data_IF_907904076479
#
_entry.id   IF_907904076479
#
_cell.length_a   1.000
_cell.length_b   1.000
_cell.length_c   1.000
_cell.angle_alpha   90.00
_cell.angle_beta   90.00
_cell.angle_gamma   90.00
#
_symmetry.space_group_name_H-M   'P 1'
#
loop_
_entity.id
_entity.type
_entity.pdbx_description
1 polymer ?
#
# COMPACT_ATOMS: atom_id res chain seq x y z
N UNK A 1 -14.32 -41.88 68.42
CA UNK A 1 -14.08 -41.78 66.83
C UNK A 1 -14.56 -40.77 65.96
N UNK A 2 -14.04 -39.83 65.08
CA UNK A 2 -14.31 -39.08 64.45
C UNK A 2 -15.15 -39.53 63.07
N UNK A 3 -16.18 -39.20 62.75
CA UNK A 3 -16.27 -38.92 61.22
C UNK A 3 -17.71 -37.73 61.29
N UNK A 4 -16.92 -36.70 60.91
CA UNK A 4 -18.06 -35.70 60.33
C UNK A 4 -17.91 -35.97 59.03
N UNK A 5 -19.18 -36.07 58.37
CA UNK A 5 -19.73 -35.66 56.98
C UNK A 5 -19.58 -34.53 56.80
N UNK A 6 -18.48 -33.76 56.05
CA UNK A 6 -18.75 -32.66 55.00
C UNK A 6 -19.71 -32.86 54.11
N UNK A 7 -20.56 -31.31 53.69
CA UNK A 7 -21.71 -31.33 52.59
C UNK A 7 -20.75 -31.62 51.58
N UNK A 8 -21.24 -32.11 50.80
CA UNK A 8 -20.40 -32.32 49.20
C UNK A 8 -20.37 -30.97 48.64
N UNK A 9 -19.05 -30.51 48.40
CA UNK A 9 -18.55 -29.39 47.31
C UNK A 9 -19.77 -29.14 46.28
N UNK A 10 -20.61 -28.49 46.27
CA UNK A 10 -21.29 -27.58 44.92
C UNK A 10 -19.84 -27.13 44.39
N UNK A 11 -18.78 -27.90 43.32
CA UNK A 11 -18.01 -27.23 42.33
C UNK A 11 -19.20 -26.41 41.84
N UNK A 12 -19.75 -25.31 41.68
CA UNK A 12 -19.67 -24.28 40.82
C UNK A 12 -18.75 -24.37 39.65
N UNK A 13 -18.95 -24.98 38.85
CA UNK A 13 -18.42 -24.58 37.35
C UNK A 13 -18.63 -23.05 37.11
N UNK A 14 -17.91 -22.52 37.37
CA UNK A 14 -17.85 -20.82 36.88
C UNK A 14 -18.32 -21.12 35.45
N UNK A 15 -19.19 -20.29 35.18
CA UNK A 15 -19.32 -20.49 33.69
C UNK A 15 -18.71 -19.51 32.70
N UNK A 16 -18.13 -20.52 31.73
CA UNK A 16 -16.77 -20.23 31.02
C UNK A 16 -17.46 -18.76 30.24
N UNK A 17 -16.86 -17.86 30.88
CA UNK A 17 -16.54 -16.54 30.16
C UNK A 17 -16.63 -16.67 28.40
N UNK A 18 -17.69 -16.57 27.62
CA UNK A 18 -17.56 -17.38 26.08
C UNK A 18 -17.65 -15.90 25.75
N UNK A 19 -16.49 -15.23 25.18
CA UNK A 19 -15.85 -14.37 24.40
C UNK A 19 -16.27 -14.71 22.61
N UNK A 20 -16.77 -13.64 22.56
CA UNK A 20 -17.26 -13.41 20.85
C UNK A 20 -15.80 -13.62 19.97
N UNK A 21 -15.88 -14.32 18.91
CA UNK A 21 -15.05 -13.85 18.28
C UNK A 21 -14.90 -12.41 17.34
N UNK A 22 -14.22 -11.75 17.20
CA UNK A 22 -13.68 -10.23 16.89
C UNK A 22 -14.53 -10.49 14.85
N UNK A 23 -15.01 -11.94 14.32
CA UNK A 23 -15.68 -11.55 13.10
C UNK A 23 -17.14 -10.98 13.05
N UNK A 24 -17.24 -11.36 14.97
CA UNK A 24 -18.81 -11.24 14.99
C UNK A 24 -18.95 -9.95 15.83
N UNK A 25 -18.25 -9.03 16.61
CA UNK A 25 -18.04 -7.65 16.92
C UNK A 25 -18.27 -6.91 15.76
N UNK A 26 -18.70 -5.84 16.82
CA UNK A 26 -18.71 -4.47 15.72
C UNK A 26 -17.79 -3.19 16.39
N UNK A 27 -17.21 -3.00 15.55
CA UNK A 27 -16.30 -1.89 16.39
C UNK A 27 -16.65 -1.28 17.20
N UNK A 28 -15.72 -0.78 17.80
CA UNK A 28 -16.03 -0.28 19.23
C UNK A 28 -15.81 1.27 19.27
N UNK A 29 -15.40 1.99 17.54
CA UNK A 29 -15.66 3.22 17.18
C UNK A 29 -15.25 2.94 16.10
N UNK A 30 -16.71 4.15 15.65
CA UNK A 30 -16.75 4.25 13.87
C UNK A 30 -16.69 5.81 13.82
N UNK A 31 -15.71 5.62 12.80
CA UNK A 31 -15.23 7.23 12.24
C UNK A 31 -16.21 7.93 11.30
N UNK A 32 -16.85 8.63 11.98
CA UNK A 32 -17.74 9.69 10.84
C UNK A 32 -17.25 9.79 9.38
N UNK A 33 -18.29 9.56 8.40
CA UNK A 33 -18.08 9.39 7.26
C UNK A 33 -17.44 11.57 6.75
N UNK A 34 -16.04 11.29 6.94
CA UNK A 34 -15.84 12.38 6.39
C UNK A 34 -15.16 12.11 5.12
N UNK A 35 -15.81 12.67 3.53
CA UNK A 35 -14.79 12.47 2.38
C UNK A 35 -13.61 12.98 2.44
N UNK A 36 -13.09 12.02 2.67
CA UNK A 36 -11.57 12.48 2.55
C UNK A 36 -10.68 12.59 0.98
N UNK A 37 -10.01 13.77 0.40
CA UNK A 37 -9.76 14.06 -0.64
C UNK A 37 -8.24 13.32 -1.19
N UNK A 38 -8.14 12.32 -1.31
CA UNK A 38 -7.10 11.66 -2.20
C UNK A 38 -6.76 10.70 -1.04
N UNK A 39 -5.40 10.03 -1.31
CA UNK A 39 -4.73 9.21 -0.22
C UNK A 39 -3.57 9.66 0.48
N UNK A 40 -3.89 9.00 1.83
CA UNK A 40 -2.79 9.29 2.49
C UNK A 40 -1.90 8.61 3.01
N UNK A 41 -1.34 9.01 4.32
CA UNK A 41 0.08 7.95 4.98
C UNK A 41 -0.32 6.66 5.28
N UNK A 42 -2.24 6.51 6.21
CA UNK A 42 -3.01 5.47 6.74
C UNK A 42 -2.92 4.36 5.83
N UNK A 43 -3.53 5.44 5.17
CA UNK A 43 -4.05 4.66 3.05
C UNK A 43 -2.90 3.75 2.87
N UNK A 44 -1.73 4.15 2.79
CA UNK A 44 -0.46 3.72 2.17
C UNK A 44 0.08 2.58 3.42
N UNK A 45 -0.20 2.82 5.01
CA UNK A 45 0.07 1.55 5.51
C UNK A 45 -0.79 0.57 5.73
N UNK A 46 -1.90 0.88 5.53
CA UNK A 46 -3.53 0.26 5.12
C UNK A 46 -2.37 -0.73 3.68
N UNK A 47 -2.07 -0.54 2.88
CA UNK A 47 -1.83 -0.79 1.48
C UNK A 47 -0.84 -2.46 1.94
N UNK A 48 0.44 -1.59 2.71
CA UNK A 48 0.92 -2.59 2.96
C UNK A 48 0.90 -3.55 3.58
N UNK A 49 -0.40 -3.32 4.50
CA UNK A 49 -0.88 -4.84 5.21
C UNK A 49 -1.95 -5.85 4.28
N UNK A 50 -2.16 -5.23 3.24
CA UNK A 50 -3.09 -5.97 2.03
C UNK A 50 -1.57 -6.70 1.00
N UNK A 51 -0.90 -5.64 1.25
CA UNK A 51 0.81 -6.67 0.52
C UNK A 51 1.66 -7.84 1.70
N UNK A 52 0.92 -7.59 2.57
CA UNK A 52 0.87 -8.56 3.73
C UNK A 52 0.44 -10.08 3.40
N UNK A 53 -0.68 -9.54 3.41
CA UNK A 53 -1.98 -10.38 2.74
C UNK A 53 -1.61 -10.95 1.52
N UNK A 54 -1.15 -10.62 0.94
CA UNK A 54 -0.97 -11.02 -0.58
C UNK A 54 0.14 -12.26 -0.09
N UNK A 55 1.04 -11.98 0.36
CA UNK A 55 3.10 -12.59 0.90
C UNK A 55 2.71 -13.92 2.00
N UNK A 56 1.68 -13.59 2.68
CA UNK A 56 1.67 -14.42 4.26
C UNK A 56 0.07 -15.22 4.06
N UNK A 57 0.34 -15.96 4.37
CA UNK A 57 -0.64 -17.10 4.39
C UNK A 57 -1.58 -16.99 5.56
N UNK A 58 -0.62 -16.81 6.59
CA UNK A 58 -0.90 -16.68 7.93
C UNK A 58 -1.91 -15.42 8.35
N UNK A 59 -1.76 -14.71 7.25
CA UNK A 59 -2.89 -13.10 7.18
C UNK A 59 -4.01 -13.90 6.89
N UNK A 60 -5.09 -14.06 7.12
CA UNK A 60 -6.51 -14.53 6.68
C UNK A 60 -7.46 -13.22 6.25
N UNK A 61 -7.82 -12.52 6.94
CA UNK A 61 -8.81 -10.88 7.35
C UNK A 61 -7.84 -9.83 7.51
N UNK A 62 -8.39 -8.63 6.94
CA UNK A 62 -8.06 -7.50 7.55
C UNK A 62 -9.70 -6.60 8.02
N UNK A 63 -9.44 -5.89 8.95
CA UNK A 63 -11.03 -4.97 9.00
C UNK A 63 -10.06 -4.23 9.17
N UNK A 64 -11.12 -3.08 8.52
CA UNK A 64 -10.90 -1.33 8.27
C UNK A 64 -12.28 -0.91 9.31
N UNK A 65 -11.71 -0.83 10.18
CA UNK A 65 -12.86 -0.43 11.42
C UNK A 65 -13.19 0.96 11.35
N UNK A 66 -11.97 2.25 11.26
CA UNK A 66 -11.91 3.44 11.13
C UNK A 66 -10.32 4.06 10.09
N UNK A 67 -10.10 5.22 9.79
CA UNK A 67 -9.49 5.53 9.10
C UNK A 67 -8.09 5.35 9.63
N UNK A 68 -7.64 4.97 10.83
CA UNK A 68 -6.37 5.37 11.38
C UNK A 68 -6.48 3.86 12.34
N UNK A 69 -7.60 2.92 12.93
CA UNK A 69 -7.65 1.60 13.32
C UNK A 69 -7.96 0.58 12.07
N UNK A 70 -7.06 -0.53 12.29
CA UNK A 70 -6.87 -1.88 11.58
C UNK A 70 -7.12 -3.12 12.72
N UNK A 71 -7.96 -4.45 12.18
CA UNK A 71 -7.83 -5.37 12.66
C UNK A 71 -6.95 -6.31 11.94
N UNK A 72 -6.15 -6.67 12.37
CA UNK A 72 -5.18 -8.06 11.31
C UNK A 72 -5.55 -9.42 12.02
N UNK A 73 -6.23 -10.22 11.05
CA UNK A 73 -6.63 -11.76 11.72
C UNK A 73 -5.74 -12.88 11.25
N UNK A 74 -4.86 -13.50 12.35
CA UNK A 74 -3.91 -14.24 11.84
C UNK A 74 -4.46 -15.53 12.25
N UNK A 75 -3.90 -16.38 11.59
CA UNK A 75 -3.89 -18.09 11.34
C UNK A 75 -2.84 -18.61 11.86
N UNK A 76 -2.55 -19.14 12.71
CA UNK A 76 -0.67 -19.57 13.04
C UNK A 76 -1.13 -20.87 13.92
N UNK A 77 -2.17 -21.60 13.32
CA UNK A 77 -2.56 -22.68 14.25
C UNK A 77 -3.31 -22.59 15.77
N UNK A 78 -3.17 -23.77 16.13
CA UNK A 78 -3.76 -23.62 17.62
C UNK A 78 -2.65 -23.16 18.21
N UNK A 79 -3.28 -22.75 20.09
CA UNK A 79 -4.86 -22.87 20.30
C UNK A 79 -5.68 -21.97 20.44
N UNK A 80 -5.33 -20.35 19.80
CA UNK A 80 -6.16 -19.58 19.08
C UNK A 80 -6.07 -18.33 17.81
N UNK A 81 -6.58 -18.36 17.31
CA UNK A 81 -6.08 -17.17 16.33
C UNK A 81 -6.15 -15.92 17.06
N UNK A 82 -5.13 -14.84 16.26
CA UNK A 82 -5.00 -13.41 16.64
C UNK A 82 -5.52 -12.16 15.84
N UNK A 83 -6.33 -11.43 16.80
CA UNK A 83 -6.45 -10.53 16.61
C UNK A 83 -5.33 -8.98 16.99
N UNK A 84 -4.90 -8.92 15.84
CA UNK A 84 -3.39 -7.84 16.06
C UNK A 84 -4.16 -6.48 15.56
N UNK A 85 -4.63 -5.82 16.80
CA UNK A 85 -5.11 -4.15 16.13
C UNK A 85 -4.05 -3.34 16.18
N UNK A 86 -4.14 -2.76 15.42
CA UNK A 86 -3.01 -1.77 14.79
C UNK A 86 -4.09 -0.20 14.92
N UNK A 87 -3.02 0.79 15.31
CA UNK A 87 -3.18 2.12 15.42
C UNK A 87 -2.16 3.02 14.40
N UNK A 88 -2.64 3.05 13.43
CA UNK A 88 -1.80 4.50 13.16
C UNK A 88 -1.73 5.63 13.35
N UNK A 89 -0.43 6.53 13.79
CA UNK A 89 -0.62 7.80 14.31
C UNK A 89 0.25 8.65 12.93
N UNK A 90 -0.88 9.40 11.84
CA UNK A 90 -0.06 9.92 10.91
C UNK A 90 -0.36 11.20 11.01
N UNK A 91 -0.87 11.91 11.54
CA UNK A 91 -1.37 13.15 12.09
C UNK A 91 -0.57 14.02 13.08
N UNK A 92 0.17 13.69 13.91
CA UNK A 92 0.53 14.32 14.88
C UNK A 92 1.66 15.15 15.06
N UNK A 93 1.95 16.01 15.58
CA UNK A 93 2.84 17.33 16.11
C UNK A 93 4.12 16.76 15.68
N UNK A 94 5.50 17.33 15.29
CA UNK A 94 6.65 17.21 15.14
C UNK A 94 7.09 16.66 15.96
N UNK A 95 6.93 15.59 17.19
CA UNK A 95 7.96 15.22 18.24
C UNK A 95 7.71 13.57 18.47
N UNK A 96 9.19 13.43 19.26
CA UNK A 96 9.16 11.85 19.36
C UNK A 96 7.87 11.27 20.52
N UNK A 97 7.48 10.26 20.33
CA UNK A 97 6.38 9.76 20.88
C UNK A 97 7.20 9.31 22.50
N UNK A 98 6.35 9.73 23.39
CA UNK A 98 6.70 9.50 24.79
C UNK A 98 5.56 8.19 25.52
N UNK A 99 6.37 7.74 27.04
CA UNK A 99 5.02 7.33 27.72
C UNK A 99 3.84 8.25 28.31
N UNK A 100 4.27 9.45 28.08
CA UNK A 100 3.68 10.43 28.62
C UNK A 100 1.96 10.15 27.60
N UNK A 101 2.53 10.78 26.41
CA UNK A 101 2.02 10.63 25.26
C UNK A 101 0.57 9.23 25.09
N UNK A 102 1.39 8.46 25.96
CA UNK A 102 0.89 6.89 25.75
C UNK A 102 -0.23 7.16 26.90
N UNK A 103 0.12 7.24 27.71
CA UNK A 103 -0.60 7.60 28.99
C UNK A 103 -1.56 8.65 29.23
N UNK A 104 -1.53 9.54 28.22
CA UNK A 104 -2.48 10.78 27.77
C UNK A 104 -3.81 10.47 27.67
N UNK A 105 -4.57 11.04 28.72
CA UNK A 105 -6.20 11.09 28.74
C UNK A 105 -6.47 11.87 27.88
N UNK A 106 -7.62 12.08 26.64
CA UNK A 106 -8.27 13.05 26.18
C UNK A 106 -9.66 14.25 27.47
N UNK A 107 -9.58 14.95 27.41
CA UNK A 107 -10.23 15.43 28.69
C UNK A 107 -10.13 14.91 29.77
N UNK A 108 -9.02 14.43 30.08
CA UNK A 108 -8.97 13.67 31.26
C UNK A 108 -9.99 12.43 31.85
N UNK A 109 -10.38 11.91 30.42
CA UNK A 109 -11.21 10.74 30.41
C UNK A 109 -10.71 9.32 30.68
N UNK A 110 -11.02 9.09 31.79
CA UNK A 110 -10.67 7.02 32.29
C UNK A 110 -10.80 6.71 30.59
N UNK A 111 -10.36 5.57 30.34
CA UNK A 111 -10.13 4.95 29.37
C UNK A 111 -9.82 5.55 27.76
N UNK A 112 -9.06 6.64 27.84
CA UNK A 112 -9.14 7.60 26.57
C UNK A 112 -8.25 7.79 26.21
N UNK A 113 -6.99 7.42 26.68
CA UNK A 113 -5.49 7.07 26.67
C UNK A 113 -5.34 6.08 25.49
N UNK A 114 -4.21 6.13 25.00
CA UNK A 114 -3.74 5.52 23.57
C UNK A 114 -3.54 3.83 24.53
N UNK A 115 -2.72 4.08 25.44
CA UNK A 115 -2.52 2.56 26.42
C UNK A 115 -3.95 1.81 26.95
N UNK A 116 -4.57 2.99 27.49
CA UNK A 116 -6.23 2.01 28.09
C UNK A 116 -6.85 1.42 26.95
N UNK A 117 -7.18 2.29 25.69
CA UNK A 117 -7.84 1.99 24.27
C UNK A 117 -7.33 1.20 23.87
N UNK A 118 -6.29 0.62 23.36
CA UNK A 118 -5.25 -0.46 23.23
C UNK A 118 -5.50 -1.70 24.03
N UNK A 119 -5.05 -1.90 25.39
CA UNK A 119 -6.05 -2.90 26.04
C UNK A 119 -7.12 -3.03 26.46
N UNK A 120 -7.94 -1.76 26.18
CA UNK A 120 -9.30 -2.46 25.99
C UNK A 120 -10.22 -3.29 25.05
N UNK A 121 -8.92 -3.34 23.86
CA UNK A 121 -9.39 -4.78 22.79
C UNK A 121 -9.36 -5.75 23.05
N UNK A 122 -8.69 -6.62 24.01
CA UNK A 122 -8.67 -7.71 24.38
C UNK A 122 -9.89 -8.04 25.36
N UNK A 123 -10.87 -7.94 24.45
CA UNK A 123 -12.60 -8.66 24.73
C UNK A 123 -12.80 -9.84 24.05
N UNK A 124 -12.27 -9.98 23.13
CA UNK A 124 -12.23 -11.41 22.09
C UNK A 124 -11.77 -12.62 22.40
N UNK A 125 -12.03 -13.79 21.49
CA UNK A 125 -11.77 -15.20 22.12
C UNK A 125 -10.39 -15.31 21.44
N UNK A 126 -9.72 -14.07 20.19
CA UNK A 126 -8.70 -14.56 19.51
C UNK A 126 -7.89 -13.37 20.74
N UNK A 127 -6.21 -14.21 20.35
CA UNK A 127 -5.58 -13.24 21.38
C UNK A 127 -5.49 -12.32 20.81
N UNK A 128 -5.25 -11.50 21.39
CA UNK A 128 -5.01 -9.65 21.34
C UNK A 128 -3.25 -9.52 21.04
N UNK A 129 -3.13 -9.02 19.85
CA UNK A 129 -1.78 -8.23 19.65
C UNK A 129 -2.06 -7.04 19.54
N UNK A 130 -1.18 -6.03 19.94
CA UNK A 130 -1.57 -4.59 19.73
C UNK A 130 0.30 -3.96 18.83
N UNK A 131 -0.51 -3.39 17.70
CA UNK A 131 0.89 -2.69 17.10
C UNK A 131 0.25 -0.73 16.93
N UNK A 132 1.10 0.01 17.40
CA UNK A 132 1.08 1.93 17.12
C UNK A 132 2.17 1.72 15.90
N UNK A 133 1.70 2.48 14.83
CA UNK A 133 2.53 3.05 13.72
C UNK A 133 2.62 3.83 13.54
N UNK A 134 4.07 4.86 13.71
CA UNK A 134 4.20 6.18 13.62
C UNK A 134 4.93 6.55 12.77
N UNK A 135 4.76 7.96 12.32
CA UNK A 135 5.90 8.47 11.74
C UNK A 135 6.96 8.56 12.11
N UNK A 136 6.80 9.74 13.53
CA UNK A 136 7.78 9.72 14.26
C UNK A 136 8.59 8.80 15.20
N UNK A 137 9.60 8.56 15.46
CA UNK A 137 10.86 7.60 16.26
C UNK A 137 10.10 7.69 17.99
N UNK A 138 10.20 6.83 18.57
CA UNK A 138 9.72 7.01 20.21
C UNK A 138 11.27 7.29 20.82
N UNK A 139 10.63 7.69 21.95
CA UNK A 139 12.06 8.35 23.28
C UNK A 139 12.66 6.72 23.04
N UNK A 140 13.75 7.02 24.13
CA UNK A 140 14.75 5.71 24.77
C UNK A 140 14.17 4.45 25.57
N UNK A 141 12.61 4.80 26.05
CA UNK A 141 12.40 3.89 27.38
C UNK A 141 11.05 3.37 26.93
N UNK A 142 10.80 3.96 25.12
CA UNK A 142 9.73 2.82 24.39
C UNK A 142 10.27 2.19 23.36
N UNK A 143 11.85 2.28 23.28
CA UNK A 143 12.72 1.59 22.07
C UNK A 143 12.36 0.03 22.36
N UNK A 144 12.36 -0.59 23.48
CA UNK A 144 12.23 -2.38 23.37
C UNK A 144 11.11 -2.66 22.63
N UNK A 145 10.06 -1.78 22.43
CA UNK A 145 8.80 -2.26 21.72
C UNK A 145 8.68 -1.92 20.14
N UNK A 146 10.15 -1.35 19.73
CA UNK A 146 10.41 -1.61 18.36
C UNK A 146 11.00 -2.88 17.95
N UNK A 147 11.37 -3.44 18.74
CA UNK A 147 11.74 -4.91 18.19
C UNK A 147 10.93 -5.53 18.03
N UNK A 148 11.17 -7.06 16.95
CA UNK A 148 9.95 -8.20 17.27
C UNK A 148 9.78 -8.65 18.38
N UNK A 149 8.41 -8.87 18.08
CA UNK A 149 7.25 -9.52 19.51
C UNK A 149 8.72 -11.08 19.99
N UNK A 150 9.17 -11.63 21.05
CA UNK A 150 10.16 -12.42 21.46
C UNK A 150 11.14 -12.17 21.35
N UNK A 151 11.67 -11.16 20.73
CA UNK A 151 13.19 -11.06 20.72
C UNK A 151 13.91 -10.61 22.39
N UNK A 152 14.89 -11.14 22.21
CA UNK A 152 15.92 -11.22 23.82
C UNK A 152 15.53 -10.00 24.34
N UNK A 153 15.76 -8.75 23.62
CA UNK A 153 15.74 -7.18 23.95
C UNK A 153 14.46 -6.93 24.79
N UNK A 154 14.03 -7.47 24.59
CA UNK A 154 12.34 -6.95 24.81
C UNK A 154 11.70 -7.94 25.91
N UNK A 155 12.48 -9.20 26.30
CA UNK A 155 12.31 -9.79 27.66
C UNK A 155 11.77 -9.14 28.72
N UNK A 156 10.15 -9.54 28.82
CA UNK A 156 10.26 -8.60 30.17
C UNK A 156 11.24 -8.58 31.58
N UNK A 157 11.63 -9.37 31.26
CA UNK A 157 12.57 -9.74 32.67
C UNK A 157 14.06 -8.17 32.67
N UNK A 158 14.36 -8.39 31.30
CA UNK A 158 15.86 -7.24 31.23
C UNK A 158 14.98 -5.28 31.63
N UNK A 159 16.35 -5.08 32.01
CA UNK A 159 16.08 -3.86 32.74
C UNK A 159 15.63 -2.59 32.03
N UNK A 160 15.12 -2.56 31.05
CA UNK A 160 14.84 -1.13 30.44
C UNK A 160 13.11 -1.77 30.09
N UNK A 161 12.55 -2.68 30.00
CA UNK A 161 11.46 -3.27 30.19
C UNK A 161 10.99 -3.29 31.66
N UNK A 162 11.14 -3.53 32.71
CA UNK A 162 11.07 -3.71 33.94
C UNK A 162 10.68 -1.90 34.27
N UNK A 163 11.91 -1.45 33.68
CA UNK A 163 11.54 -0.17 33.81
C UNK A 163 9.72 1.01 33.10
N UNK A 164 10.11 0.20 32.34
CA UNK A 164 8.86 0.93 31.28
C UNK A 164 7.17 0.44 31.90
N UNK A 165 7.71 -0.93 32.48
CA UNK A 165 6.48 -1.39 32.96
C UNK A 165 6.24 -0.23 33.97
N UNK A 166 7.28 -0.46 35.14
CA UNK A 166 7.05 0.25 36.31
C UNK A 166 6.90 1.73 36.14
N UNK A 167 7.04 2.49 35.23
CA UNK A 167 6.75 4.07 34.51
C UNK A 167 4.92 3.58 33.76
N UNK A 168 4.83 3.10 33.05
CA UNK A 168 2.78 2.71 32.95
C UNK A 168 2.63 2.06 33.99
N UNK A 169 2.86 1.23 35.08
CA UNK A 169 1.88 1.03 35.94
C UNK A 169 1.81 2.42 37.18
N UNK A 170 2.94 3.32 37.32
CA UNK A 170 2.87 4.20 37.86
C UNK A 170 1.75 5.44 37.37
N UNK A 171 1.99 5.31 36.51
CA UNK A 171 1.43 6.70 35.34
C UNK A 171 -0.29 6.40 35.34
N UNK A 172 -0.42 4.46 34.98
CA UNK A 172 -1.60 3.96 34.98
C UNK A 172 -2.36 3.17 35.55
N UNK A 173 -2.31 3.48 37.05
CA UNK A 173 -2.67 1.94 38.03
C UNK A 173 -3.70 1.52 37.89
N UNK A 174 -3.83 -0.40 38.23
CA UNK A 174 -4.55 -1.02 37.94
C UNK A 174 -5.44 -1.08 36.77
N UNK A 175 -5.04 -0.81 35.71
CA UNK A 175 -5.39 -0.60 34.34
C UNK A 175 -5.50 -2.36 33.90
N UNK A 176 -6.22 -2.87 33.22
CA UNK A 176 -6.95 -4.51 32.97
C UNK A 176 -7.67 -4.08 32.10
N UNK A 177 -7.75 -5.36 31.04
CA UNK A 177 -8.70 -5.57 30.02
C UNK A 177 -9.93 -6.09 29.97
N UNK A 178 -10.75 -6.64 29.58
CA UNK A 178 -11.75 -7.22 30.31
C UNK A 178 -11.93 -8.48 30.19
N UNK A 179 -10.57 -9.03 29.96
CA UNK A 179 -9.94 -10.63 30.22
C UNK A 179 -9.11 -10.46 31.26
N UNK A 180 -9.03 -9.53 32.14
CA UNK A 180 -8.23 -9.27 33.13
C UNK A 180 -6.93 -9.28 32.92
N UNK A 181 -6.13 -9.00 31.97
CA UNK A 181 -4.65 -8.68 31.69
C UNK A 181 -4.44 -7.50 31.86
N UNK A 182 -3.39 -7.35 32.32
CA UNK A 182 -2.66 -5.90 32.60
C UNK A 182 -1.39 -5.22 32.03
N UNK A 183 -0.62 -4.40 32.22
CA UNK A 183 0.23 -3.99 31.73
C UNK A 183 1.33 -4.90 31.09
N UNK A 184 2.31 -6.02 31.84
CA UNK A 184 2.59 -7.14 31.41
C UNK A 184 2.75 -7.76 29.98
N UNK A 185 0.90 -8.03 30.10
CA UNK A 185 0.67 -8.43 28.75
C UNK A 185 0.69 -7.62 27.38
N UNK A 186 -0.05 -6.49 27.80
CA UNK A 186 -0.03 -5.15 26.89
C UNK A 186 1.91 -5.26 26.06
N UNK A 187 2.55 -4.75 27.14
CA UNK A 187 3.95 -4.74 26.81
C UNK A 187 4.63 -6.43 26.23
N UNK A 188 4.39 -7.46 26.35
CA UNK A 188 4.48 -8.84 25.88
C UNK A 188 4.28 -8.45 24.03
N UNK A 189 2.94 -8.32 23.98
CA UNK A 189 2.08 -8.52 22.77
C UNK A 189 2.00 -7.18 22.07
N UNK A 190 2.83 -5.87 22.23
CA UNK A 190 2.55 -4.61 21.57
C UNK A 190 3.43 -4.70 20.70
N UNK A 191 3.55 -4.12 19.41
CA UNK A 191 5.20 -3.66 18.55
C UNK A 191 4.77 -2.33 18.07
N UNK A 192 5.55 -1.41 18.39
CA UNK A 192 6.00 -0.25 17.56
C UNK A 192 6.47 0.20 16.56
N UNK A 193 5.65 0.27 15.35
CA UNK A 193 6.46 0.18 13.94
C UNK A 193 6.47 1.81 13.42
N UNK A 194 7.68 2.02 13.41
CA UNK A 194 8.20 3.26 12.73
C UNK A 194 8.55 3.37 11.64
N UNK A 195 7.57 4.22 10.34
CA UNK A 195 7.04 3.88 9.22
C UNK A 195 7.69 5.36 8.71
N UNK A 196 8.36 6.09 9.56
CA UNK A 196 9.07 7.40 8.82
C UNK A 196 7.98 8.35 7.97
N UNK A 197 8.18 8.64 6.93
CA UNK A 197 7.54 9.82 5.87
C UNK A 197 6.90 8.44 4.63
N UNK A 198 5.60 9.15 4.35
CA UNK A 198 4.79 8.86 3.21
C UNK A 198 5.49 8.36 2.03
N UNK A 199 6.02 9.11 1.42
CA UNK A 199 6.91 8.62 0.42
C UNK A 199 7.58 7.19 0.33
N UNK A 200 8.23 7.28 1.85
CA UNK A 200 9.31 6.23 1.85
C UNK A 200 8.19 4.81 2.17
N UNK A 201 6.90 4.62 2.89
CA UNK A 201 5.95 4.16 2.95
C UNK A 201 5.48 3.40 1.56
N UNK A 202 5.17 4.91 0.60
CA UNK A 202 5.08 3.99 -0.55
C UNK A 202 6.42 3.35 -1.79
N UNK A 203 7.53 4.05 -1.47
CA UNK A 203 8.60 2.98 -2.22
C UNK A 203 8.42 1.65 -1.47
N UNK A 204 8.75 1.44 -0.20
CA UNK A 204 8.75 0.41 0.38
C UNK A 204 7.35 -0.49 -0.17
N UNK A 205 6.08 -0.09 -0.09
CA UNK A 205 4.93 -0.79 -0.98
C UNK A 205 5.36 -1.38 -1.98
N UNK A 206 5.53 -0.40 -2.95
CA UNK A 206 6.24 -0.81 -4.12
C UNK A 206 7.18 -1.63 -4.77
N UNK A 207 8.46 -1.75 -3.44
CA UNK A 207 9.40 -2.31 -3.97
C UNK A 207 8.87 -3.89 -3.37
N UNK A 208 8.01 -4.16 -1.90
CA UNK A 208 7.36 -5.21 -1.98
C UNK A 208 6.47 -6.03 -2.82
N UNK A 209 5.71 -5.00 -3.50
CA UNK A 209 4.98 -5.45 -4.92
C UNK A 209 5.52 -5.78 -5.46
N UNK A 210 7.10 -5.40 -6.44
CA UNK A 210 7.63 -5.90 -7.01
C UNK A 210 8.12 -7.49 -6.95
N UNK A 211 8.71 -7.69 -5.35
CA UNK A 211 9.02 -8.94 -5.28
C UNK A 211 8.03 -9.74 -5.33
N UNK A 212 7.09 -9.74 -4.55
CA UNK A 212 6.32 -10.57 -4.28
C UNK A 212 5.52 -10.81 -6.48
N UNK A 213 5.44 -9.92 -7.05
CA UNK A 213 5.28 -10.33 -8.64
C UNK A 213 6.31 -11.11 -9.18
N UNK A 214 7.69 -10.78 -9.05
CA UNK A 214 8.83 -11.41 -9.26
C UNK A 214 8.74 -13.18 -8.69
N UNK A 215 8.20 -13.51 -7.16
CA UNK A 215 7.90 -14.76 -6.56
C UNK A 215 7.00 -15.81 -7.51
N UNK A 216 5.93 -14.43 -7.77
CA UNK A 216 5.01 -15.33 -8.31
C UNK A 216 4.96 -15.67 -10.05
N UNK A 217 6.28 -15.61 -10.37
CA UNK A 217 6.53 -15.64 -11.67
C UNK A 217 5.90 -14.50 -13.12
N UNK A 218 5.67 -13.58 -12.65
CA UNK A 218 4.80 -12.62 -13.35
C UNK A 218 5.72 -11.31 -13.08
N UNK A 219 6.99 -11.04 -13.28
CA UNK A 219 7.78 -9.98 -13.25
C UNK A 219 7.24 -8.68 -14.34
N UNK A 220 6.65 -7.56 -13.11
CA UNK A 220 6.10 -6.07 -13.85
C UNK A 220 7.15 -4.86 -14.03
N UNK A 221 7.26 -4.08 -14.90
CA UNK A 221 7.56 -3.17 -14.86
C UNK A 221 7.12 -2.08 -13.76
N UNK A 222 8.37 -1.78 -13.28
CA UNK A 222 8.49 -0.75 -12.09
C UNK A 222 7.32 0.36 -12.16
N UNK A 223 7.00 0.71 -13.66
CA UNK A 223 5.99 1.96 -13.56
C UNK A 223 4.68 1.22 -13.48
N UNK A 224 4.45 0.00 -13.69
CA UNK A 224 2.97 -0.71 -13.95
C UNK A 224 2.48 -1.31 -12.72
N UNK A 225 3.78 -1.35 -11.72
CA UNK A 225 3.15 -1.55 -9.90
C UNK A 225 2.52 -0.13 -9.73
N UNK A 226 2.58 1.04 -9.84
CA UNK A 226 1.99 2.07 -9.65
C UNK A 226 0.34 2.43 -9.75
N UNK A 227 0.06 1.93 -11.09
CA UNK A 227 -1.10 1.58 -11.35
C UNK A 227 -2.50 0.25 -10.75
N UNK A 228 -1.08 -1.04 -10.09
CA UNK A 228 -1.70 -1.95 -9.28
C UNK A 228 -1.48 -1.16 -7.43
N UNK A 229 -0.59 -0.97 -7.30
CA UNK A 229 -1.07 0.10 -6.00
C UNK A 229 -1.91 0.79 -6.40
N UNK A 230 -2.14 2.00 -7.19
CA UNK A 230 -3.31 2.70 -7.06
C UNK A 230 -4.92 2.07 -7.14
N UNK A 231 -5.00 0.82 -7.79
CA UNK A 231 -6.27 -0.15 -7.25
C UNK A 231 -5.98 -0.30 -5.82
N UNK A 232 -5.26 -1.19 -5.36
CA UNK A 232 -4.89 -1.20 -3.48
C UNK A 232 -5.74 -0.11 -2.80
N UNK A 233 -4.90 1.18 -3.26
CA UNK A 233 -5.01 2.58 -2.40
C UNK A 233 -6.98 2.73 -2.65
N UNK A 234 -7.48 2.01 -3.69
CA UNK A 234 -9.03 2.42 -3.78
C UNK A 234 -9.35 1.66 -2.98
N UNK A 235 -9.02 0.60 -2.90
CA UNK A 235 -9.95 -0.31 -2.26
C UNK A 235 -9.89 -0.19 -0.67
N UNK A 236 -8.68 -0.15 -0.46
CA UNK A 236 -8.33 0.34 1.21
C UNK A 236 -9.30 1.62 1.65
N UNK A 237 -9.14 2.71 0.71
CA UNK A 237 -9.51 4.02 1.01
C UNK A 237 -11.33 3.65 0.93
N UNK A 238 -11.95 3.04 0.30
CA UNK A 238 -13.24 2.58 -0.33
C UNK A 238 -13.78 1.73 1.09
N UNK A 239 -12.96 0.59 1.71
CA UNK A 239 -13.19 0.07 2.59
C UNK A 239 -13.42 1.06 4.25
N UNK A 240 -12.24 1.47 4.09
CA UNK A 240 -12.48 2.75 5.14
C UNK A 240 -13.43 3.59 5.48
N UNK A 241 -13.95 4.15 4.74
CA UNK A 241 -15.24 5.06 4.06
C UNK A 241 -16.08 4.51 4.27
N UNK A 242 -16.53 2.92 4.37
CA UNK A 242 -17.67 2.40 4.38
C UNK A 242 -18.41 2.52 5.62
N UNK A 243 -19.53 1.99 6.18
CA UNK A 243 -20.03 1.82 7.16
C UNK A 243 -20.31 0.75 8.02
N UNK A 244 -20.38 0.45 9.23
CA UNK A 244 -19.99 -1.29 9.53
C UNK A 244 -21.76 -1.61 9.22
N UNK A 245 -22.65 -0.80 9.49
CA UNK A 245 -24.32 -0.97 9.44
C UNK A 245 -24.48 -0.28 8.10
N UNK A 246 -24.79 -0.55 6.84
CA UNK A 246 -25.41 -1.78 6.13
C UNK A 246 -24.16 -2.77 5.76
N UNK A 247 -22.89 -1.99 5.80
CA UNK A 247 -22.11 -1.95 4.55
C UNK A 247 -20.59 -3.13 5.24
N UNK A 248 -20.97 -3.67 6.44
CA UNK A 248 -19.73 -4.51 7.12
C UNK A 248 -19.18 -5.67 6.35
N UNK A 249 -19.41 -6.41 5.22
CA UNK A 249 -18.79 -6.76 4.22
C UNK A 249 -17.71 -6.18 3.40
N UNK A 250 -17.64 -4.48 3.12
CA UNK A 250 -16.60 -3.84 2.37
C UNK A 250 -16.15 -3.28 3.37
N UNK A 251 -15.91 -3.43 5.10
CA UNK A 251 -15.08 -3.64 5.82
C UNK A 251 -13.80 -4.20 6.24
N UNK A 252 -14.47 -5.48 5.65
CA UNK A 252 -13.86 -6.89 5.68
C UNK A 252 -12.96 -7.40 4.43
N UNK A 253 -11.69 -7.45 4.04
CA UNK A 253 -10.94 -7.92 3.19
C UNK A 253 -10.62 -9.29 3.44
N UNK A 254 -11.12 -10.47 2.80
CA UNK A 254 -10.71 -11.82 3.13
C UNK A 254 -9.61 -12.51 2.47
N UNK A 255 -8.70 -13.27 2.68
CA UNK A 255 -7.61 -13.59 2.16
C UNK A 255 -7.83 -14.07 0.88
N UNK A 256 -9.39 -14.95 0.80
CA UNK A 256 -10.03 -15.59 -0.76
C UNK A 256 -10.43 -13.93 -1.65
N UNK A 257 -11.08 -13.13 -1.13
CA UNK A 257 -11.61 -11.84 -1.98
C UNK A 257 -10.16 -11.56 -2.41
N UNK A 258 -9.01 -10.90 -1.88
CA UNK A 258 -8.35 -10.52 -2.44
C UNK A 258 -7.33 -11.38 -3.08
N UNK A 259 -7.25 -12.76 -3.26
CA UNK A 259 -7.11 -13.58 -3.91
C UNK A 259 -7.80 -13.87 -5.12
N UNK A 260 -9.40 -13.40 -5.26
CA UNK A 260 -9.59 -13.30 -6.27
C UNK A 260 -10.04 -11.72 -7.24
N UNK A 261 -9.75 -11.14 -6.53
CA UNK A 261 -9.29 -9.99 -7.12
C UNK A 261 -8.07 -9.76 -7.80
N UNK A 262 -7.25 -10.24 -7.23
CA UNK A 262 -5.79 -10.40 -7.62
C UNK A 262 -5.50 -10.78 -9.03
N UNK A 263 -6.04 -12.45 -8.92
CA UNK A 263 -6.37 -13.37 -9.99
C UNK A 263 -7.10 -12.59 -11.52
N UNK A 264 -7.93 -12.09 -11.04
CA UNK A 264 -8.78 -10.90 -11.85
C UNK A 264 -8.17 -9.89 -12.75
N UNK A 265 -6.82 -9.51 -11.08
CA UNK A 265 -5.80 -8.36 -11.86
C UNK A 265 -4.93 -8.99 -12.36
N UNK A 266 -4.40 -10.01 -12.51
CA UNK A 266 -3.54 -10.56 -13.07
C UNK A 266 -3.38 -11.10 -14.67
N UNK A 267 -4.96 -11.78 -14.99
CA UNK A 267 -5.40 -12.07 -16.06
C UNK A 267 -5.52 -10.49 -16.69
N UNK A 268 -5.88 -9.61 -16.57
CA UNK A 268 -6.14 -8.27 -16.86
C UNK A 268 -4.97 -7.66 -17.48
N UNK A 269 -3.91 -7.99 -16.67
CA UNK A 269 -2.45 -7.19 -16.78
C UNK A 269 -1.93 -8.36 -18.09
N UNK A 270 -2.19 -10.03 -18.07
CA UNK A 270 -1.42 -10.74 -19.13
C UNK A 270 -2.44 -10.34 -20.13
N UNK A 271 -3.70 -9.97 -20.09
CA UNK A 271 -4.51 -10.17 -21.86
C UNK A 271 -3.73 -8.52 -22.05
N UNK A 272 -3.16 -7.19 -21.60
CA UNK A 272 -2.59 -7.04 -22.04
C UNK A 272 -1.06 -6.62 -22.83
N UNK A 273 -0.77 -7.52 -21.60
CA UNK A 273 0.72 -8.25 -22.24
C UNK A 273 0.70 -9.40 -23.21
N UNK A 274 -0.49 -9.93 -23.82
CA UNK A 274 -0.56 -10.55 -24.99
C UNK A 274 -1.60 -9.75 -25.54
N UNK A 275 -1.42 -8.64 -25.39
CA UNK A 275 -1.30 -7.64 -27.06
C UNK A 275 0.07 -7.77 -27.24
N UNK A 276 0.65 -8.00 -27.82
CA UNK A 276 1.98 -7.53 -28.23
C UNK A 276 2.08 -6.16 -28.47
N UNK A 277 3.61 -6.30 -27.82
CA UNK A 277 4.44 -4.31 -26.99
C UNK A 277 3.88 -3.54 -28.47
N UNK A 278 3.25 -2.57 -28.24
CA UNK A 278 2.88 -1.56 -29.22
C UNK A 278 1.49 -2.35 -29.92
N UNK A 279 0.39 -2.97 -29.37
CA UNK A 279 -0.86 -3.11 -29.73
C UNK A 279 -1.58 -1.74 -29.81
N UNK A 280 -1.18 -1.11 -28.88
CA UNK A 280 -2.30 0.59 -29.23
C UNK A 280 -1.53 1.24 -30.31
N UNK A 281 -0.44 1.22 -29.90
CA UNK A 281 0.09 1.69 -31.03
C UNK A 281 0.26 1.16 -32.46
N UNK A 282 -0.07 0.11 -32.80
CA UNK A 282 -0.53 -0.27 -33.81
C UNK A 282 -2.41 -0.64 -34.52
N UNK A 283 -3.21 -0.46 -33.43
CA UNK A 283 -4.35 0.19 -33.45
C UNK A 283 -4.60 2.06 -34.11
N UNK A 284 -3.88 2.57 -33.11
CA UNK A 284 -3.49 3.69 -33.60
C UNK A 284 -3.37 4.06 -34.93
N UNK A 285 -2.25 3.68 -35.27
CA UNK A 285 -1.30 3.49 -36.99
C UNK A 285 -2.50 3.38 -37.83
N UNK A 286 -2.86 1.81 -37.54
CA UNK A 286 -4.08 1.19 -38.14
C UNK A 286 -5.37 2.33 -38.59
N UNK A 287 -5.64 2.75 -37.43
CA UNK A 287 -6.92 3.60 -37.53
C UNK A 287 -6.65 5.16 -38.06
N UNK A 288 -5.56 5.08 -38.40
CA UNK A 288 -4.91 6.44 -38.88
C UNK A 288 -4.76 6.21 -40.25
N UNK A 289 -4.70 4.95 -41.11
CA UNK A 289 -4.55 4.72 -42.23
C UNK A 289 -3.44 4.24 -42.57
N UNK A 290 -2.45 3.93 -41.39
CA UNK A 290 -0.97 3.97 -42.46
C UNK A 290 -0.56 2.32 -42.39
N UNK A 291 0.60 2.05 -43.20
CA UNK A 291 0.80 0.93 -43.91
C UNK A 291 1.20 0.22 -42.96
N UNK A 292 0.31 -1.26 -43.25
CA UNK A 292 1.39 -2.46 -42.14
C UNK A 292 2.98 -2.49 -42.34
N UNK A 293 3.91 -2.14 -42.93
CA UNK A 293 5.19 -1.91 -42.90
C UNK A 293 5.53 -1.07 -42.15
N UNK A 294 5.16 -0.04 -42.22
CA UNK A 294 4.98 1.51 -41.37
C UNK A 294 4.96 1.18 -39.77
N UNK A 295 3.61 0.46 -39.83
CA UNK A 295 3.23 0.17 -38.59
C UNK A 295 4.16 -0.99 -37.88
N UNK A 296 4.84 -1.89 -38.61
CA UNK A 296 5.52 -2.64 -38.13
C UNK A 296 7.25 -2.59 -37.57
N UNK A 297 7.82 -0.96 -38.81
CA UNK A 297 9.09 -0.21 -38.25
C UNK A 297 8.55 0.09 -37.04
N UNK A 298 7.50 1.55 -36.70
CA UNK A 298 7.45 1.91 -35.83
C UNK A 298 7.36 1.00 -34.55
N UNK A 299 6.48 0.02 -34.24
CA UNK A 299 6.87 -0.95 -33.61
C UNK A 299 8.11 -1.91 -32.87
N UNK A 300 9.03 -1.87 -33.97
CA UNK A 300 10.17 -2.47 -33.69
C UNK A 300 11.26 -1.35 -33.14
N UNK A 301 11.29 -0.03 -33.97
CA UNK A 301 11.86 1.23 -32.79
C UNK A 301 11.38 1.33 -31.65
N UNK A 302 10.03 1.20 -31.33
CA UNK A 302 9.39 1.29 -29.79
C UNK A 302 9.97 0.29 -28.82
N UNK A 303 10.20 -0.88 -29.36
CA UNK A 303 11.24 -2.33 -28.92
C UNK A 303 12.65 -1.71 -28.43
N UNK A 304 13.37 -1.28 -29.32
CA UNK A 304 14.43 -0.89 -29.45
C UNK A 304 14.43 0.51 -28.56
N UNK A 305 13.69 1.33 -28.35
CA UNK A 305 13.70 2.60 -27.22
C UNK A 305 13.86 1.71 -25.99
N UNK A 306 12.61 0.89 -25.47
CA UNK A 306 12.11 0.62 -24.40
C UNK A 306 13.75 -0.51 -23.96
N UNK A 307 13.88 -1.28 -25.03
CA UNK A 307 15.21 -2.19 -24.51
C UNK A 307 16.55 -0.90 -23.64
N UNK A 308 16.69 -0.30 -24.89
CA UNK A 308 17.78 1.34 -24.61
C UNK A 308 17.27 1.70 -23.42
N UNK A 309 16.21 2.12 -22.89
CA UNK A 309 15.59 2.65 -21.79
C UNK A 309 15.86 1.81 -20.58
N UNK A 310 15.66 0.59 -20.78
CA UNK A 310 15.50 -0.36 -19.71
C UNK A 310 16.91 -1.09 -19.41
N UNK A 311 18.15 -0.86 -20.39
CA UNK A 311 19.55 -1.53 -20.30
C UNK A 311 20.69 0.20 -20.31
N UNK A 312 20.29 1.04 -20.72
CA UNK A 312 21.50 2.44 -20.11
C UNK A 312 21.96 2.16 -19.00
N UNK A 313 23.07 1.54 -18.19
CA UNK A 313 24.07 2.48 -17.54
C UNK A 313 25.35 3.17 -18.80
N UNK A 314 24.89 3.29 -19.60
CA UNK A 314 25.93 4.54 -20.60
C UNK A 314 25.45 5.61 -21.14
N UNK A 315 24.49 5.46 -21.21
CA UNK A 315 23.75 7.53 -21.64
C UNK A 315 24.04 8.18 -20.29
N UNK A 316 25.18 9.26 -20.19
CA UNK A 316 24.26 10.07 -18.50
C UNK A 316 22.84 10.80 -18.50
N UNK A 317 22.41 10.06 -17.16
CA UNK A 317 20.92 9.84 -17.36
C UNK A 317 20.53 11.14 -17.45
N UNK A 318 20.98 12.46 -16.89
CA UNK A 318 20.90 13.80 -17.52
C UNK A 318 20.39 13.82 -19.22
N UNK A 319 20.83 13.15 -19.94
CA UNK A 319 20.96 13.46 -21.46
C UNK A 319 19.50 12.65 -22.11
N UNK A 320 19.23 11.78 -21.71
CA UNK A 320 18.72 10.86 -21.84
C UNK A 320 17.44 11.73 -21.71
N UNK A 321 17.04 12.41 -20.38
CA UNK A 321 15.86 12.72 -19.52
C UNK A 321 15.48 13.99 -20.53
N UNK A 322 16.57 14.75 -21.00
CA UNK A 322 16.29 16.11 -21.74
C UNK A 322 15.97 15.45 -22.72
N UNK A 323 16.11 14.82 -24.04
CA UNK A 323 15.58 14.20 -25.12
C UNK A 323 13.98 13.30 -24.99
N UNK A 324 13.96 12.77 -24.14
CA UNK A 324 12.73 12.72 -23.47
C UNK A 324 11.91 13.79 -23.51
N UNK A 325 12.09 14.91 -22.66
CA UNK A 325 11.76 15.92 -22.40
C UNK A 325 11.01 16.33 -23.54
N UNK A 326 12.06 16.85 -24.36
CA UNK A 326 12.24 17.64 -26.11
C UNK A 326 11.27 17.00 -26.78
N UNK A 327 10.78 15.19 -26.88
CA UNK A 327 10.43 14.30 -27.83
C UNK A 327 8.65 14.72 -27.25
N UNK A 328 8.58 14.63 -25.67
CA UNK A 328 7.09 15.13 -25.19
C UNK A 328 6.35 16.10 -25.21
N UNK A 329 7.57 17.34 -25.24
CA UNK A 329 7.01 19.11 -25.31
C UNK A 329 6.60 19.31 -26.79
N UNK A 330 7.88 18.27 -27.74
CA UNK A 330 7.29 18.73 -29.11
C UNK A 330 5.46 18.25 -29.88
N UNK A 331 5.75 17.19 -29.32
CA UNK A 331 4.28 15.67 -29.61
C UNK A 331 3.40 16.31 -28.55
N UNK A 332 3.03 16.95 -27.51
CA UNK A 332 2.42 17.60 -26.84
C UNK A 332 1.94 18.93 -27.99
N UNK A 333 3.06 19.46 -28.17
CA UNK A 333 2.28 20.87 -29.18
C UNK A 333 1.70 20.52 -30.08
N UNK A 334 1.91 19.42 -31.19
CA UNK A 334 1.32 18.96 -32.10
C UNK A 334 -0.36 18.69 -31.99
N UNK A 335 0.08 17.59 -30.73
CA UNK A 335 -1.19 17.05 -30.39
C UNK A 335 -2.42 18.22 -30.19
N UNK A 336 -2.07 19.36 -29.44
CA UNK A 336 -2.66 20.82 -28.88
C UNK A 336 -3.18 21.48 -30.50
N UNK A 337 -2.48 21.97 -31.17
CA UNK A 337 -2.55 22.09 -32.32
C UNK A 337 -3.47 21.53 -33.42
N UNK A 338 -3.29 20.49 -33.05
CA UNK A 338 -4.37 19.49 -34.30
C UNK A 338 -5.77 19.71 -33.58
N UNK A 339 -6.15 19.55 -32.54
CA UNK A 339 -7.07 19.36 -31.54
C UNK A 339 -7.69 20.52 -31.73
N UNK A 340 -6.75 22.35 -31.89
CA UNK A 340 -7.61 22.98 -31.99
C UNK A 340 -7.69 23.41 -33.30
N UNK A 341 -7.96 22.55 -34.13
CA UNK A 341 -8.01 22.63 -35.69
C UNK A 341 -7.14 23.49 -36.43
N UNK A 342 -5.79 23.33 -35.93
CA UNK A 342 -4.80 24.43 -36.69
C UNK A 342 -4.13 23.94 -37.43
N UNK A 343 -4.02 22.47 -37.33
CA UNK A 343 -3.43 21.65 -38.02
C UNK A 343 -4.39 20.57 -38.87
N UNK A 344 -4.19 21.06 -39.92
CA UNK A 344 -5.85 20.10 -40.77
C UNK A 344 -4.89 18.88 -41.59
N UNK A 345 -4.57 18.13 -40.73
CA UNK A 345 -3.65 17.06 -41.58
C UNK A 345 -4.52 15.30 -41.21
N UNK A 346 -4.76 14.54 -42.42
CA UNK A 346 -4.69 13.60 -42.24
C UNK A 346 -4.06 12.72 -41.61
N UNK A 347 -4.53 11.27 -41.49
CA UNK A 347 -3.89 10.55 -40.40
C UNK A 347 -2.19 10.36 -40.71
N UNK A 348 -1.84 9.87 -42.30
CA UNK A 348 -0.58 9.62 -42.63
C UNK A 348 0.01 11.09 -42.48
N UNK A 349 0.00 11.88 -42.97
CA UNK A 349 0.37 13.43 -42.86
C UNK A 349 0.63 14.30 -41.52
N UNK A 350 -0.18 13.63 -40.55
CA UNK A 350 0.27 13.88 -39.07
C UNK A 350 1.46 12.97 -38.68
N UNK A 351 1.21 11.81 -39.23
CA UNK A 351 2.58 10.87 -38.58
C UNK A 351 3.94 11.81 -38.99
N UNK A 352 3.59 12.06 -40.23
CA UNK A 352 5.04 12.18 -40.95
C UNK A 352 5.50 13.57 -40.57
N UNK A 353 4.82 14.52 -40.11
CA UNK A 353 5.34 15.64 -39.16
C UNK A 353 5.41 15.33 -38.13
N UNK A 354 5.21 14.21 -37.30
CA UNK A 354 5.85 13.94 -36.19
C UNK A 354 6.94 13.24 -36.13
N UNK A 355 7.68 12.32 -37.66
CA UNK A 355 8.35 11.72 -37.69
C UNK A 355 9.46 13.40 -38.20
N UNK A 356 9.24 14.23 -39.07
CA UNK A 356 10.12 15.50 -39.12
C UNK A 356 10.53 15.81 -38.30
N UNK A 357 9.77 16.25 -37.05
CA UNK A 357 10.17 16.47 -36.09
C UNK A 357 10.70 15.98 -34.88
N UNK A 358 10.91 15.08 -34.96
CA UNK A 358 11.69 13.75 -34.68
C UNK A 358 13.59 14.19 -35.22
N UNK A 359 13.37 14.19 -36.39
CA UNK A 359 14.41 14.52 -37.64
C UNK A 359 15.23 15.95 -36.93
N UNK A 360 14.03 16.69 -37.09
CA UNK A 360 14.41 18.09 -36.35
C UNK A 360 15.31 18.21 -35.70
N UNK A 361 14.71 17.70 -34.31
CA UNK A 361 15.05 17.47 -32.68
C UNK A 361 16.59 17.07 -33.60
N UNK A 362 17.25 15.89 -34.27
CA UNK A 362 18.07 15.26 -33.99
C UNK A 362 19.19 16.04 -34.90
N UNK A 363 19.19 16.89 -35.85
CA UNK A 363 19.52 17.81 -37.04
C UNK A 363 20.31 18.84 -35.63
N UNK A 364 19.53 19.28 -34.62
CA UNK A 364 19.66 20.25 -33.79
C UNK A 364 20.73 20.05 -32.95
N UNK A 365 21.31 18.52 -32.99
CA UNK A 365 21.89 18.34 -32.23
C UNK A 365 23.51 18.52 -32.38
N UNK A 366 24.54 18.40 -31.28
CA UNK A 366 26.16 18.97 -31.75
C UNK A 366 26.49 17.55 -32.67
N UNK A 367 27.05 17.61 -33.52
CA UNK A 367 27.82 16.86 -34.73
C UNK A 367 28.71 16.00 -33.84
N UNK A 368 29.05 15.78 -32.68
CA UNK A 368 29.83 14.98 -32.27
C UNK A 368 28.78 13.79 -31.20
N UNK A 369 27.74 14.38 -31.11
CA UNK A 369 26.78 13.71 -30.32
C UNK A 369 26.40 12.17 -31.21
N UNK A 370 26.67 12.42 -32.13
CA UNK A 370 26.18 11.05 -33.09
C UNK A 370 24.61 10.96 -33.38
N UNK A 371 24.32 10.27 -34.15
CA UNK A 371 22.91 10.06 -34.51
C UNK A 371 22.03 9.23 -33.63
N UNK A 372 21.21 10.09 -33.31
CA UNK A 372 20.11 9.99 -32.34
C UNK A 372 18.44 9.54 -32.70
N UNK A 373 18.22 9.61 -34.22
CA UNK A 373 16.91 9.62 -34.84
C UNK A 373 16.10 8.07 -34.68
N UNK A 374 16.88 7.12 -34.02
CA UNK A 374 16.30 6.09 -33.65
C UNK A 374 15.67 6.08 -32.70
N UNK A 375 16.43 6.42 -31.73
CA UNK A 375 16.19 6.53 -30.06
C UNK A 375 14.57 7.82 -30.14
N UNK A 376 14.64 9.30 -30.58
CA UNK A 376 13.59 10.06 -30.29
C UNK A 376 12.50 9.70 -31.01
N UNK A 377 12.39 8.74 -32.30
CA UNK A 377 11.73 8.36 -32.85
C UNK A 377 10.91 6.65 -31.86
N UNK A 378 11.44 6.41 -31.47
CA UNK A 378 11.17 5.07 -30.38
C UNK A 378 10.49 5.66 -29.51
N UNK A 379 10.83 6.73 -28.69
CA UNK A 379 10.11 7.57 -27.63
C UNK A 379 9.22 8.21 -28.33
N UNK A 380 9.03 8.57 -29.25
CA UNK A 380 7.43 9.63 -29.89
C UNK A 380 6.58 8.02 -29.90
N UNK A 381 6.99 6.92 -30.49
CA UNK A 381 5.98 5.64 -30.49
C UNK A 381 5.67 5.13 -29.39
N UNK A 382 6.74 5.12 -27.85
CA UNK A 382 6.04 4.75 -26.82
C UNK A 382 5.11 5.56 -25.93
N UNK A 383 5.38 6.83 -26.35
CA UNK A 383 4.39 7.98 -25.92
C UNK A 383 2.89 7.34 -26.41
N UNK A 384 2.82 7.02 -27.88
CA UNK A 384 1.58 7.19 -28.32
C UNK A 384 1.11 5.41 -27.74
N UNK A 385 1.93 4.74 -28.07
CA UNK A 385 1.72 3.43 -26.99
C UNK A 385 0.76 3.27 -26.19
N UNK A 386 1.56 4.76 -25.04
CA UNK A 386 0.89 5.05 -23.78
C UNK A 386 -0.46 5.46 -23.48
N UNK A 387 -1.06 5.68 -24.57
CA UNK A 387 -2.42 7.02 -24.69
C UNK A 387 -2.12 8.39 -24.75
N UNK A 388 -1.07 9.17 -25.11
CA UNK A 388 -0.58 10.09 -24.78
C UNK A 388 -0.58 11.30 -26.09
N UNK A 389 -0.26 10.00 -27.51
CA UNK A 389 -0.50 10.62 -28.77
C UNK A 389 -1.00 9.76 -29.74
N UNK A 390 -2.54 10.53 -30.38
CA UNK A 390 -3.06 9.97 -31.22
C UNK A 390 -2.62 10.22 -33.33
N UNK A 391 -2.81 9.47 -33.77
CA UNK A 391 -2.31 10.02 -35.40
C UNK A 391 -4.12 10.37 -36.09
N UNK A 392 -4.86 9.48 -35.90
CA UNK A 392 -6.51 9.77 -36.17
C UNK A 392 -6.92 10.56 -35.49
N UNK A 393 -8.00 11.41 -36.60
CA UNK A 393 -8.71 12.50 -35.66
C UNK A 393 -10.30 12.16 -34.64
N UNK A 394 -10.33 10.64 -34.83
CA UNK A 394 -11.90 10.64 -34.75
C UNK A 394 -11.72 10.43 -32.83
N UNK A 395 -11.21 10.08 -32.55
CA UNK A 395 -11.38 10.17 -30.67
C UNK A 395 -11.11 11.19 -29.96
N UNK A 396 -11.20 12.42 -30.32
CA UNK A 396 -11.46 13.91 -29.69
C UNK A 396 -12.23 14.38 -28.96
#
# INVERSE_FOLDING_TARGET
MRRGLLPEDEFIAADEEVWPSIDNAAPSEEGGPIARKGFNYQDEIAVGFVLEMLANPQLVKIHFETHDDLVLVWDIGAPSRIAEFVQVKGSEADKLWSIADLCSRKKQAVGSSIFEKSLDRDQHDETARFRIVTLRPVVSPLKPLTYERGHEARALSCEEMVALKSDLDMRMPGVQSKRGHGTGYWLDNCLWDECHDEPTVKEKNKLRLFKIMNDAGHPLLWEHLDLLLDELRKLVKSAGDAKWKPDKEKKILTRQALSVMWDACMVRLTKVASQPSGGKLAEKMNDAALTGTVVAMAIDMRLDYARFARTSRYMQLDEAEQLQGRVKSEVQTLSAKRAAGSLDLDGPAFHALCVDRMDAINNSLPPDQGDRSAFLKGCMYDIADRCLLRFDRIGL
#
